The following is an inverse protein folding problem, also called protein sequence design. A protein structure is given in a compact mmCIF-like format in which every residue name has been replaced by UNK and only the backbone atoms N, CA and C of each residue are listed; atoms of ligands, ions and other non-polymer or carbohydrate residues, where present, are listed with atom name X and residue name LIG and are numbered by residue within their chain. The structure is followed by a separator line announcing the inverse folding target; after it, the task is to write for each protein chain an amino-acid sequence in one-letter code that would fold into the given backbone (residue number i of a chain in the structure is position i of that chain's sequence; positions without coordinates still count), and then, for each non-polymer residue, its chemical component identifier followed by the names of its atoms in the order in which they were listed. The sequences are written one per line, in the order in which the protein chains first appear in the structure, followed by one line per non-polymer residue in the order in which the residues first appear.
data_IF_635260433044
#
_entry.id   IF_635260433044
#
_cell.length_a   1.000
_cell.length_b   1.000
_cell.length_c   1.000
_cell.angle_alpha   90.00
_cell.angle_beta   90.00
_cell.angle_gamma   90.00
#
_symmetry.space_group_name_H-M   'P 1'
#
loop_
_entity.id
_entity.type
_entity.pdbx_description
1 polymer ?
#
# COMPACT_ATOMS: atom_id res chain seq x y z
N UNK A 1 2.51 13.74 -2.77
CA UNK A 1 1.01 13.82 -2.29
C UNK A 1 1.01 15.41 -2.98
N UNK A 2 0.35 15.30 -3.09
CA UNK A 2 -0.32 16.73 -4.03
C UNK A 2 -1.53 17.70 -3.42
N UNK A 3 -1.20 18.88 -2.94
CA UNK A 3 -1.99 19.88 -2.65
C UNK A 3 -2.67 20.72 -3.55
N UNK A 4 -4.10 21.00 -3.64
CA UNK A 4 -4.53 21.63 -4.71
C UNK A 4 -3.82 22.88 -5.01
N UNK A 5 -4.05 23.74 -6.20
CA UNK A 5 -3.29 25.04 -6.54
C UNK A 5 -3.67 26.34 -5.10
N UNK A 6 -5.07 26.37 -5.04
CA UNK A 6 -5.24 27.14 -4.04
C UNK A 6 -5.50 26.59 -2.31
N UNK A 7 -4.99 25.70 -2.46
CA UNK A 7 -4.20 24.98 -0.61
C UNK A 7 -4.32 26.63 0.55
N UNK A 8 -4.88 26.42 1.55
CA UNK A 8 -4.85 27.18 1.99
C UNK A 8 -4.86 26.14 3.53
N UNK A 9 -3.78 26.09 4.60
CA UNK A 9 -3.69 25.15 5.63
C UNK A 9 -4.58 26.03 7.11
N UNK A 10 -5.47 27.09 6.57
CA UNK A 10 -6.41 27.28 7.58
C UNK A 10 -7.51 26.20 7.24
N UNK A 11 -8.01 25.89 6.10
CA UNK A 11 -9.32 25.37 5.98
C UNK A 11 -9.33 23.97 6.15
N UNK A 12 -10.11 23.19 6.79
CA UNK A 12 -10.25 21.64 6.46
C UNK A 12 -10.27 21.14 5.05
N UNK A 13 -9.80 20.55 4.51
CA UNK A 13 -9.70 19.53 2.99
C UNK A 13 -9.62 18.50 3.36
N UNK A 14 -11.11 17.37 2.47
CA UNK A 14 -10.94 15.76 2.38
C UNK A 14 -9.60 15.49 1.96
N UNK A 15 -8.97 14.43 2.57
CA UNK A 15 -7.78 13.51 1.81
C UNK A 15 -8.29 12.25 1.52
N UNK A 16 -7.63 12.00 0.10
CA UNK A 16 -7.98 10.70 -0.47
C UNK A 16 -6.52 9.96 -0.39
N UNK A 17 -6.69 8.93 -0.14
CA UNK A 17 -5.20 8.11 -0.19
C UNK A 17 -5.29 6.94 -0.82
N UNK A 18 -4.20 6.85 -2.06
CA UNK A 18 -4.96 6.05 -2.90
C UNK A 18 -3.60 5.12 -3.50
N UNK A 19 -3.36 3.87 -2.73
CA UNK A 19 -2.24 2.66 -2.97
C UNK A 19 -2.44 2.17 -4.50
N UNK A 20 -1.08 2.01 -5.34
CA UNK A 20 -0.73 1.37 -5.89
C UNK A 20 -0.83 0.32 -5.82
N UNK A 21 -1.13 -0.69 -7.00
CA UNK A 21 -1.22 -2.28 -7.25
C UNK A 21 0.32 -2.47 -7.36
N UNK A 22 0.33 -3.90 -7.28
CA UNK A 22 1.59 -4.94 -7.89
C UNK A 22 2.29 -4.57 -9.52
N UNK A 23 3.36 -4.64 -9.56
CA UNK A 23 3.76 -3.58 -10.87
C UNK A 23 4.07 -2.52 -11.06
N UNK A 24 3.54 -2.00 -9.88
CA UNK A 24 3.32 -0.33 -9.88
C UNK A 24 3.89 0.50 -9.15
N UNK A 25 3.70 2.07 -9.23
CA UNK A 25 4.63 2.65 -8.01
C UNK A 25 3.15 4.10 -8.24
N UNK A 26 4.01 4.85 -6.78
CA UNK A 26 2.96 6.26 -6.35
C UNK A 26 2.86 6.76 -7.25
N UNK A 27 4.01 7.21 -8.23
CA UNK A 27 4.01 7.86 -9.47
C UNK A 27 3.22 7.44 -10.26
N UNK A 28 3.25 6.12 -10.96
CA UNK A 28 2.45 6.14 -11.69
C UNK A 28 0.64 5.89 -11.60
N UNK A 29 0.62 5.11 -10.29
CA UNK A 29 -1.03 5.36 -9.80
C UNK A 29 -1.25 6.47 -9.76
N UNK A 30 -0.75 7.62 -9.19
CA UNK A 30 -1.06 9.42 -9.62
C UNK A 30 -1.41 9.65 -11.12
N UNK A 31 -1.01 9.36 -11.73
CA UNK A 31 -1.10 9.69 -13.82
C UNK A 31 -2.19 8.77 -13.96
N UNK A 32 -2.63 7.37 -13.31
CA UNK A 32 -3.58 6.90 -13.82
C UNK A 32 -5.31 7.11 -12.94
N UNK A 33 -5.58 7.37 -11.59
CA UNK A 33 -6.44 7.75 -11.29
C UNK A 33 -7.38 8.68 -11.51
N UNK A 34 -6.56 9.93 -11.95
CA UNK A 34 -7.08 11.22 -12.52
C UNK A 34 -7.69 12.26 -11.27
N UNK A 35 -7.26 11.85 -9.88
CA UNK A 35 -7.50 12.22 -8.60
C UNK A 35 -6.49 13.73 -8.40
N UNK A 36 -5.54 13.24 -9.07
CA UNK A 36 -5.00 15.36 -9.08
C UNK A 36 -6.00 16.35 -10.23
N UNK A 37 -6.54 15.85 -11.38
CA UNK A 37 -6.81 16.75 -12.21
C UNK A 37 -8.45 16.46 -11.83
N UNK A 38 -9.33 15.53 -10.72
CA UNK A 38 -10.11 15.93 -10.29
C UNK A 38 -9.71 16.82 -8.95
N UNK A 39 -9.25 17.24 -8.59
CA UNK A 39 -8.80 18.09 -7.13
C UNK A 39 -8.84 19.61 -8.19
N UNK A 40 -7.91 19.07 -9.26
CA UNK A 40 -7.80 20.87 -9.59
C UNK A 40 -9.01 21.60 -10.55
N UNK A 41 -9.67 20.57 -11.72
CA UNK A 41 -10.26 20.99 -12.74
C UNK A 41 -11.86 20.67 -12.52
N UNK A 42 -12.09 20.16 -11.30
CA UNK A 42 -13.80 19.95 -11.60
C UNK A 42 -14.10 20.56 -10.33
N UNK A 43 -13.35 21.23 -9.63
CA UNK A 43 -14.22 22.02 -8.21
C UNK A 43 -13.86 21.11 -7.04
N UNK A 44 -13.18 20.05 -7.00
CA UNK A 44 -12.88 19.28 -5.64
C UNK A 44 -12.21 19.56 -4.92
N UNK A 45 -11.57 20.69 -3.98
CA UNK A 45 -11.13 20.84 -3.04
C UNK A 45 -10.28 19.91 -2.16
N UNK A 46 -9.37 19.10 -2.47
CA UNK A 46 -9.06 17.61 -1.69
C UNK A 46 -7.72 17.43 -1.63
N UNK A 47 -6.88 16.95 -0.46
CA UNK A 47 -5.68 16.10 -0.71
C UNK A 47 -5.54 15.47 -1.06
N UNK A 48 -4.46 15.05 -1.87
CA UNK A 48 -4.11 13.22 -2.71
C UNK A 48 -2.84 12.73 -2.65
N UNK A 49 -2.85 11.93 -1.50
CA UNK A 49 -1.71 11.23 -1.06
C UNK A 49 -1.54 9.70 -1.79
N UNK A 50 -0.20 9.28 -2.66
CA UNK A 50 0.00 8.22 -3.33
C UNK A 50 1.11 7.58 -2.16
N UNK A 51 0.89 6.39 -1.51
CA UNK A 51 1.75 6.18 -0.57
C UNK A 51 2.89 5.12 -1.67
N UNK A 52 3.94 4.72 -1.63
CA UNK A 52 4.83 3.75 -2.19
C UNK A 52 5.05 2.52 -1.45
N UNK A 53 4.77 1.48 -1.82
CA UNK A 53 5.22 0.11 -0.91
C UNK A 53 6.25 -0.29 -0.61
N UNK A 54 7.13 -1.07 -0.08
CA UNK A 54 8.46 -1.28 -0.19
C UNK A 54 8.75 -2.14 -1.18
N UNK A 55 10.14 -1.73 -1.51
CA UNK A 55 10.60 -2.30 -2.72
C UNK A 55 11.95 -3.39 -2.55
N UNK A 56 11.93 -3.78 -1.52
CA UNK A 56 12.84 -4.33 -0.88
C UNK A 56 13.73 -5.95 -1.32
N UNK A 57 13.13 -5.84 -2.24
CA UNK A 57 13.14 -7.24 -3.33
C UNK A 57 14.52 -8.10 -3.83
N UNK A 58 16.13 -8.17 -2.79
CA UNK A 58 16.93 -8.16 -3.21
C UNK A 58 17.87 -7.53 -4.26
N UNK A 59 19.26 -8.17 -4.56
CA UNK A 59 20.24 -7.73 -5.64
C UNK A 59 19.49 -7.84 -6.88
N UNK A 60 18.31 -7.40 -7.43
CA UNK A 60 17.77 -7.11 -8.98
C UNK A 60 17.19 -6.45 -8.89
N UNK A 61 17.34 -5.25 -9.71
CA UNK A 61 16.47 -3.98 -9.80
C UNK A 61 14.94 -4.88 -9.69
N UNK A 62 14.20 -4.22 -8.52
CA UNK A 62 13.14 -4.20 -8.25
C UNK A 62 12.38 -2.55 -8.27
N UNK A 63 12.35 -2.52 -9.39
CA UNK A 63 11.42 -1.19 -10.15
C UNK A 63 10.74 -1.60 -10.48
N UNK A 64 9.13 -1.56 -9.47
CA UNK A 64 7.93 -1.57 -9.50
C UNK A 64 7.86 -2.83 -8.81
N UNK A 65 8.58 -3.73 -8.63
CA UNK A 65 8.00 -4.96 -7.30
C UNK A 65 7.23 -4.12 -5.92
N UNK A 66 7.14 -3.49 -5.92
CA UNK A 66 6.64 -2.98 -4.64
C UNK A 66 4.81 -3.46 -4.31
N UNK A 67 5.30 -3.55 -3.36
CA UNK A 67 3.78 -4.90 -2.48
C UNK A 67 3.44 -4.89 -0.92
N UNK A 68 2.08 -4.34 -0.55
CA UNK A 68 1.75 -4.23 0.42
C UNK A 68 1.70 -5.45 1.00
N UNK A 69 2.36 -5.33 2.17
CA UNK A 69 1.98 -6.24 3.33
C UNK A 69 0.30 -5.98 3.99
N UNK A 70 -0.41 -6.88 3.47
CA UNK A 70 -1.68 -6.96 3.64
C UNK A 70 -2.20 -8.07 3.96
N UNK A 71 -3.74 -8.37 4.63
CA UNK A 71 -4.02 -9.79 4.91
C UNK A 71 -4.18 -10.64 4.22
N UNK A 72 -4.46 -10.20 2.36
CA UNK A 72 -4.13 -11.06 1.16
C UNK A 72 -3.04 -11.71 0.78
N UNK A 73 -2.30 -10.63 1.26
CA UNK A 73 -0.63 -11.32 0.61
C UNK A 73 0.86 -11.51 1.78
N UNK A 74 0.04 -11.54 2.41
CA UNK A 74 1.13 -11.55 3.33
C UNK A 74 1.46 -12.99 4.08
N UNK A 75 -0.37 -13.97 3.86
CA UNK A 75 -0.36 -14.96 4.88
C UNK A 75 -0.63 -15.94 4.10
N UNK A 76 -0.01 -17.26 4.57
CA UNK A 76 -0.24 -18.72 4.45
C UNK A 76 0.44 -19.43 4.90
N UNK A 77 -0.13 -20.59 5.80
CA UNK A 77 -1.76 -21.02 5.23
C UNK A 77 -2.84 -20.42 6.02
N UNK A 78 -3.86 -20.56 4.81
CA UNK A 78 -5.42 -19.49 5.33
C UNK A 78 -6.24 -21.19 5.94
N UNK A 79 -7.42 -21.35 6.45
CA UNK A 79 -7.87 -22.03 6.55
C UNK A 79 -8.30 -23.69 6.02
N UNK A 80 -7.85 -23.29 4.58
CA UNK A 80 -7.84 -24.44 3.39
C UNK A 80 -6.72 -25.21 3.01
N UNK A 81 -5.42 -24.18 4.17
CA UNK A 81 -4.19 -24.86 3.49
C UNK A 81 -3.93 -23.69 2.63
N UNK A 82 -2.41 -23.97 1.73
CA UNK A 82 -1.52 -23.44 1.26
C UNK A 82 -2.13 -22.39 0.13
N UNK A 83 -1.90 -21.23 0.04
CA UNK A 83 -2.64 -20.31 -0.63
C UNK A 83 -2.28 -20.12 -2.34
N UNK A 84 -1.04 -21.22 -2.26
CA UNK A 84 -0.35 -21.04 -3.41
C UNK A 84 0.39 -22.67 -3.72
N UNK A 85 0.67 -22.95 -5.06
CA UNK A 85 1.63 -24.09 -5.20
C UNK A 85 3.53 -23.70 -4.56
N UNK A 86 3.90 -24.94 -3.89
CA UNK A 86 5.51 -24.38 -3.26
C UNK A 86 6.02 -24.60 -4.09
N UNK A 87 6.08 -25.40 -5.29
CA UNK A 87 6.88 -25.31 -6.48
C UNK A 87 7.86 -24.01 -6.87
N UNK A 88 7.85 -23.15 -6.35
CA UNK A 88 8.27 -21.91 -6.81
C UNK A 88 9.44 -21.77 -8.20
N UNK A 89 10.31 -23.02 -8.27
CA UNK A 89 10.97 -22.67 -9.52
C UNK A 89 10.33 -23.16 -10.53
N UNK A 90 8.87 -23.46 -10.94
CA UNK A 90 7.74 -24.24 -11.59
C UNK A 90 6.92 -22.50 -11.62
N UNK A 91 6.50 -22.20 -10.71
CA UNK A 91 5.44 -20.90 -10.62
C UNK A 91 5.69 -19.77 -9.91
N UNK A 92 6.77 -19.62 -9.69
CA UNK A 92 7.39 -18.65 -8.48
C UNK A 92 8.77 -17.63 -9.25
N UNK A 93 7.32 -16.69 -10.23
CA UNK A 93 7.86 -15.65 -10.78
C UNK A 93 8.31 -14.27 -9.11
N UNK A 94 7.93 -14.47 -8.66
CA UNK A 94 7.94 -13.37 -7.38
C UNK A 94 9.14 -13.20 -6.46
N UNK A 95 9.46 -12.24 -6.41
CA UNK A 95 11.17 -12.29 -5.56
C UNK A 95 10.42 -11.99 -4.06
N UNK A 96 11.74 -13.12 -3.99
CA UNK A 96 11.92 -13.11 -2.05
C UNK A 96 12.52 -11.86 -1.44
N UNK A 97 11.41 -11.03 -1.40
CA UNK A 97 11.78 -9.84 -0.71
C UNK A 97 12.58 -9.95 0.51
N UNK A 98 13.60 -8.98 0.63
CA UNK A 98 15.05 -8.98 2.17
C UNK A 98 14.28 -9.42 3.32
N UNK A 99 13.28 -8.18 3.56
CA UNK A 99 12.45 -8.14 4.76
C UNK A 99 11.86 -9.72 5.28
N UNK A 100 11.70 -10.38 4.10
CA UNK A 100 11.14 -11.60 4.67
C UNK A 100 11.94 -13.07 4.40
N UNK A 101 13.47 -12.22 4.46
CA UNK A 101 14.49 -13.34 4.70
C UNK A 101 15.00 -14.07 5.81
N UNK A 102 14.79 -12.41 7.19
CA UNK A 102 14.66 -13.01 8.32
C UNK A 102 13.50 -14.04 8.91
N UNK A 103 14.38 -15.16 9.75
CA UNK A 103 13.99 -16.08 9.84
C UNK A 103 13.52 -17.28 9.00
N UNK A 104 13.60 -17.06 7.73
CA UNK A 104 13.64 -18.00 7.03
C UNK A 104 14.21 -19.07 7.43
N UNK A 105 14.15 -20.44 7.93
CA UNK A 105 14.69 -21.27 8.11
C UNK A 105 15.31 -22.03 6.64
N UNK A 106 17.27 -22.65 7.23
CA UNK A 106 18.07 -23.17 5.97
C UNK A 106 17.40 -24.06 4.82
N UNK A 107 16.14 -24.40 4.82
CA UNK A 107 15.33 -24.97 4.19
C UNK A 107 14.26 -24.70 3.63
N UNK A 108 14.06 -23.18 3.81
CA UNK A 108 13.09 -22.52 2.98
C UNK A 108 13.21 -22.26 2.02
N UNK A 109 12.03 -22.98 1.10
CA UNK A 109 12.19 -22.53 -0.57
C UNK A 109 13.09 -20.99 -0.85
N UNK A 110 13.90 -20.63 -1.66
CA UNK A 110 14.72 -19.54 -2.08
C UNK A 110 15.18 -18.68 -0.63
N UNK A 111 14.81 -19.51 0.61
CA UNK A 111 15.13 -18.73 1.97
C UNK A 111 13.84 -17.69 2.09
N UNK A 112 12.77 -18.04 1.99
CA UNK A 112 11.71 -16.76 2.09
C UNK A 112 10.92 -17.86 3.39
N UNK A 113 10.66 -16.71 4.62
CA UNK A 113 9.67 -17.02 5.51
C UNK A 113 8.42 -17.71 5.46
N UNK A 114 7.90 -17.37 4.18
CA UNK A 114 6.15 -17.56 3.58
C UNK A 114 6.74 -18.04 2.38
N UNK A 115 6.67 -19.44 1.87
CA UNK A 115 6.65 -19.44 -0.23
C UNK A 115 5.41 -19.10 -0.52
N UNK A 116 4.33 -18.39 0.08
CA UNK A 116 3.27 -17.98 -0.98
C UNK A 116 2.72 -16.35 -0.27
N UNK A 117 3.86 -15.91 0.21
CA UNK A 117 3.50 -14.42 0.42
C UNK A 117 4.27 -13.57 -1.09
N UNK A 118 3.89 -12.91 -1.48
CA UNK A 118 3.18 -12.17 -2.73
C UNK A 118 3.76 -10.53 -1.94
N UNK A 119 4.42 -10.26 -0.80
CA UNK A 119 4.68 -8.80 -0.50
C UNK A 119 5.79 -8.88 0.20
N UNK A 120 6.30 -7.43 0.27
CA UNK A 120 7.00 -7.49 1.58
C UNK A 120 7.34 -7.76 2.87
N UNK A 121 7.78 -8.20 3.74
CA UNK A 121 7.59 -8.50 5.18
C UNK A 121 7.71 -7.16 6.06
N UNK A 122 7.50 -5.84 5.51
CA UNK A 122 7.52 -4.67 6.47
C UNK A 122 6.24 -4.42 6.63
N UNK A 123 6.10 -3.50 7.58
CA UNK A 123 4.61 -3.15 8.50
C UNK A 123 4.06 -2.09 7.55
N UNK A 124 3.21 -2.36 6.98
CA UNK A 124 2.75 -1.04 5.77
C UNK A 124 1.52 -1.04 6.89
N UNK A 125 0.65 -1.71 7.76
CA UNK A 125 -0.24 -0.99 8.97
C UNK A 125 0.40 0.59 9.15
N UNK A 126 1.78 -0.13 10.08
CA UNK A 126 2.34 1.07 10.74
C UNK A 126 2.66 2.25 10.12
N UNK A 127 3.65 2.02 8.65
CA UNK A 127 3.18 2.61 7.84
C UNK A 127 1.83 3.79 7.96
N UNK A 128 1.00 3.02 7.83
CA UNK A 128 -0.41 3.96 7.08
C UNK A 128 -0.47 4.78 8.12
N UNK A 129 -0.38 4.24 9.56
CA UNK A 129 -1.24 4.73 10.77
C UNK A 129 0.09 6.08 10.75
N UNK A 130 1.26 6.10 10.77
CA UNK A 130 2.47 7.12 10.91
C UNK A 130 1.96 8.36 9.71
N UNK A 131 1.66 7.80 8.37
CA UNK A 131 1.13 8.96 7.45
C UNK A 131 -0.19 8.93 7.76
N UNK A 132 -1.28 8.83 8.44
CA UNK A 132 -2.09 9.53 8.98
C UNK A 132 -2.00 10.32 9.82
N UNK A 133 -1.03 10.40 10.87
CA UNK A 133 -1.08 11.08 12.10
C UNK A 133 -0.04 12.31 11.94
N UNK A 134 0.61 12.26 10.25
CA UNK A 134 1.55 13.26 9.65
C UNK A 134 0.97 14.12 9.34
N UNK A 135 -0.22 13.76 8.26
CA UNK A 135 -1.55 14.68 7.96
C UNK A 135 -2.10 15.29 8.91
N UNK A 136 -2.88 14.85 10.16
CA UNK A 136 -3.41 15.42 10.67
C UNK A 136 -2.51 16.44 11.44
N UNK A 137 -1.69 15.86 11.70
CA UNK A 137 -0.74 17.26 12.60
C UNK A 137 0.35 17.98 11.94
N UNK A 138 0.32 18.01 10.41
CA UNK A 138 0.98 18.99 9.09
C UNK A 138 -0.26 20.31 8.80
N UNK A 139 -1.15 19.20 8.33
CA UNK A 139 -2.00 19.69 7.68
C UNK A 139 -3.41 20.13 8.51
N UNK A 140 -4.22 20.95 8.01
CA UNK A 140 -5.75 21.20 8.46
C UNK A 140 -6.35 20.43 7.41
N UNK A 141 -7.25 18.60 7.89
CA UNK A 141 -6.92 18.24 7.06
C UNK A 141 -8.48 17.91 7.89
N UNK A 142 -9.91 17.73 6.81
CA UNK A 142 -11.19 17.35 7.42
C UNK A 142 -11.01 15.73 8.27
N UNK A 143 -11.11 15.67 9.02
CA UNK A 143 -10.74 14.49 9.77
C UNK A 143 -12.08 13.52 9.70
N UNK A 144 -13.11 13.68 9.16
CA UNK A 144 -14.49 13.00 8.41
C UNK A 144 -13.91 12.60 6.97
N UNK A 145 -13.02 13.35 6.36
CA UNK A 145 -13.20 12.93 5.01
C UNK A 145 -11.99 12.54 4.84
N UNK A 146 -11.91 11.76 5.46
CA UNK A 146 -10.13 10.85 5.23
C UNK A 146 -10.80 9.74 4.76
N UNK A 147 -10.10 9.61 2.92
CA UNK A 147 -10.86 8.72 2.05
C UNK A 147 -9.53 7.37 1.41
N UNK A 148 -10.23 6.21 1.56
CA UNK A 148 -8.90 5.62 0.77
C UNK A 148 -9.25 4.88 -0.02
N UNK A 149 -8.82 3.99 -0.64
CA UNK A 149 -8.73 3.03 -1.93
C UNK A 149 -7.35 2.65 -2.45
N UNK A 150 -7.58 1.18 -3.79
CA UNK A 150 -6.32 1.31 -4.34
C UNK A 150 -6.91 0.25 -5.72
N UNK A 151 -5.76 0.12 -6.12
CA UNK A 151 -5.76 -0.99 -7.40
C UNK A 151 -5.46 -2.09 -6.62
N UNK A 152 -5.83 -3.06 -7.08
CA UNK A 152 -5.24 -4.73 -7.05
C UNK A 152 -5.15 -5.08 -5.71
N UNK A 153 -3.52 -5.67 -5.65
CA UNK A 153 -3.08 -5.48 -4.22
C UNK A 153 -3.07 -3.99 -3.51
N UNK A 154 -3.22 -2.74 -3.86
CA UNK A 154 -3.81 -1.67 -3.32
C UNK A 154 -5.28 -1.62 -3.12
N UNK A 155 -5.84 -1.99 -3.54
CA UNK A 155 -7.40 -2.27 -3.05
C UNK A 155 -7.19 -3.49 -1.57
N UNK A 156 -6.47 -4.50 -1.69
CA UNK A 156 -6.61 -5.70 -0.71
C UNK A 156 -6.25 -4.65 0.47
N UNK A 157 -4.84 -3.82 0.76
CA UNK A 157 -4.40 -2.87 0.99
C UNK A 157 -5.30 -1.83 1.54
N UNK A 158 -6.10 -1.25 0.90
CA UNK A 158 -7.38 -0.17 1.03
C UNK A 158 -8.30 -0.61 2.00
N UNK A 159 -9.16 -2.16 1.90
CA UNK A 159 -9.64 -2.41 2.41
C UNK A 159 -9.19 -2.64 3.97
N UNK A 160 -8.12 -3.80 3.79
CA UNK A 160 -7.77 -3.96 5.26
C UNK A 160 -7.75 -2.56 6.13
N UNK A 161 -6.77 -1.19 5.60
CA UNK A 161 -6.91 -0.18 6.34
C UNK A 161 -8.38 0.59 7.18
N UNK A 162 -8.95 0.06 6.23
CA UNK A 162 -10.38 0.86 6.39
C UNK A 162 -10.88 -0.07 7.78
N UNK A 163 -11.00 -1.47 7.61
CA UNK A 163 -11.38 -2.65 8.72
C UNK A 163 -10.42 -2.07 9.85
N UNK A 164 -9.17 -1.67 9.71
CA UNK A 164 -8.36 -1.16 10.99
C UNK A 164 -8.36 0.30 11.49
N UNK A 165 -8.92 1.29 10.85
CA UNK A 165 -8.65 2.50 11.10
C UNK A 165 -10.38 2.86 11.29
N UNK A 166 -11.53 2.11 11.06
CA UNK A 166 -12.85 2.89 11.57
C UNK A 166 -13.66 3.68 11.29
N UNK A 167 -12.55 4.19 12.85
CA UNK A 167 -12.83 5.51 13.60
C UNK A 167 -12.11 6.67 12.71
N UNK A 168 -10.90 6.99 11.90
CA UNK A 168 -10.48 7.42 11.20
C UNK A 168 -10.52 7.52 9.98
N UNK A 169 -11.32 6.52 9.43
CA UNK A 169 -11.57 6.59 7.82
C UNK A 169 -13.05 6.65 7.21
N UNK A 170 -13.38 7.71 6.58
CA UNK A 170 -14.78 7.94 5.57
C UNK A 170 -15.19 6.70 5.27
N UNK A 171 -15.75 6.09 4.88
CA UNK A 171 -16.27 5.13 4.03
C UNK A 171 -17.60 5.81 2.45
#
# INVERSE_FOLDING_TARGET
MYLPEHFDNGRPLPVFIMFHGFYNTAQHMQTMDALVYQSEQVGGEFIVVHPQASEDCGRHNCESMGAWNAGGTARSPGSMGSTCDHNRRKFGHYPCYTSCQAGAGSLAPQGCRDPCSSSSCVNDTALFETLIDHLEDTLCVDRRRIHVGGMSVGAIMAYSMISKFSDRLAS
#
